data_IF_740909323139
#
_entry.id   IF_740909323139
#
_cell.length_a   1.000
_cell.length_b   1.000
_cell.length_c   1.000
_cell.angle_alpha   90.00
_cell.angle_beta   90.00
_cell.angle_gamma   90.00
#
_symmetry.space_group_name_H-M   'P 1'
#
loop_
_entity.id
_entity.type
_entity.pdbx_description
1 polymer ?
#
# COMPACT_ATOMS: atom_id res chain seq x y z
N UNK A 1 -2.41 20.06 -12.90
CA UNK A 1 -2.31 18.79 -13.62
C UNK A 1 -3.02 17.77 -12.91
N UNK A 2 -3.92 17.20 -13.89
CA UNK A 2 -5.18 15.90 -13.67
C UNK A 2 -4.10 14.73 -13.32
N UNK A 3 -5.13 14.02 -11.93
CA UNK A 3 -4.56 12.53 -11.61
C UNK A 3 -5.39 11.76 -11.52
N UNK A 4 -5.16 10.46 -12.35
CA UNK A 4 -6.58 9.90 -12.46
C UNK A 4 -5.96 7.73 -11.95
N UNK A 5 -7.17 8.10 -11.15
CA UNK A 5 -7.11 6.64 -10.41
C UNK A 5 -7.78 5.83 -10.88
N UNK A 6 -7.31 4.24 -10.96
CA UNK A 6 -7.53 3.22 -11.66
C UNK A 6 -7.29 2.17 -11.30
N UNK A 7 -8.05 0.86 -11.58
CA UNK A 7 -7.14 -0.40 -11.38
C UNK A 7 -6.23 -0.67 -12.91
N UNK A 8 -5.03 -1.44 -12.14
CA UNK A 8 -4.27 -1.61 -13.08
C UNK A 8 -4.70 -3.05 -13.75
N UNK A 9 -3.74 -3.02 -15.15
CA UNK A 9 -3.83 -4.68 -15.84
C UNK A 9 -2.34 -5.48 -15.91
N UNK A 10 -2.37 -6.11 -15.81
CA UNK A 10 -1.31 -7.22 -16.06
C UNK A 10 -0.10 -6.67 -16.87
N UNK A 11 -0.14 -5.53 -18.18
CA UNK A 11 0.89 -5.00 -18.76
C UNK A 11 0.99 -3.86 -18.21
N UNK A 12 0.62 -3.05 -16.92
CA UNK A 12 1.41 -2.37 -16.14
C UNK A 12 2.30 -2.77 -15.21
N UNK A 13 2.33 -4.00 -14.56
CA UNK A 13 3.58 -4.85 -14.10
C UNK A 13 5.30 -4.27 -14.89
N UNK A 14 5.84 -4.21 -15.33
CA UNK A 14 6.79 -3.15 -15.98
C UNK A 14 6.88 -2.20 -15.02
N UNK A 15 6.25 -0.97 -15.43
CA UNK A 15 6.47 0.37 -14.88
C UNK A 15 6.36 0.57 -13.25
N UNK A 16 5.22 -0.64 -12.83
CA UNK A 16 5.44 -0.18 -11.24
C UNK A 16 6.50 -1.03 -10.73
N UNK A 17 7.01 -2.15 -11.49
CA UNK A 17 8.58 -2.46 -10.93
C UNK A 17 9.39 -1.78 -10.61
N UNK A 18 9.17 -1.03 -11.70
CA UNK A 18 10.47 0.47 -12.39
C UNK A 18 10.17 1.40 -11.11
N UNK A 19 9.17 1.62 -11.02
CA UNK A 19 9.07 2.91 -9.88
C UNK A 19 9.52 2.58 -8.11
N UNK A 20 9.48 1.34 -8.04
CA UNK A 20 9.13 0.92 -6.72
C UNK A 20 10.59 0.16 -6.56
N UNK A 21 11.58 0.22 -7.13
CA UNK A 21 13.09 -0.51 -7.48
C UNK A 21 13.84 0.25 -6.23
N UNK A 22 13.99 1.61 -6.30
CA UNK A 22 14.67 2.11 -5.49
C UNK A 22 14.16 1.60 -3.42
N UNK A 23 12.64 1.63 -3.28
CA UNK A 23 12.51 1.39 -2.24
C UNK A 23 12.15 -0.08 -1.61
N UNK A 24 12.58 -0.58 -2.40
CA UNK A 24 12.96 -2.66 -2.50
C UNK A 24 14.32 -2.67 -2.04
N UNK A 25 15.33 -1.79 -2.78
CA UNK A 25 16.38 -1.83 -2.55
C UNK A 25 16.69 -1.48 -0.73
N UNK A 26 16.39 -0.27 -0.90
CA UNK A 26 16.56 0.02 0.58
C UNK A 26 15.64 -0.75 1.78
N UNK A 27 14.91 -1.46 1.25
CA UNK A 27 13.78 -2.03 2.35
C UNK A 27 12.85 -1.50 2.80
N UNK A 28 12.22 -0.82 2.51
CA UNK A 28 11.15 0.20 2.83
C UNK A 28 9.67 -0.74 2.43
N UNK A 29 9.97 -1.54 0.97
CA UNK A 29 8.93 -2.43 0.50
C UNK A 29 9.37 -3.96 0.27
N UNK A 30 8.62 -4.81 0.37
CA UNK A 30 8.91 -6.14 0.22
C UNK A 30 9.17 -6.05 -0.97
N UNK A 31 10.00 -6.96 -1.61
CA UNK A 31 10.05 -7.13 -3.06
C UNK A 31 8.92 -7.86 -3.64
N UNK A 32 8.12 -8.05 -4.83
CA UNK A 32 7.26 -8.58 -4.92
C UNK A 32 7.67 -8.93 -6.73
N UNK A 33 7.97 -10.60 -7.18
CA UNK A 33 7.64 -11.18 -8.03
C UNK A 33 6.61 -10.60 -9.12
N UNK A 34 7.18 -10.89 -10.51
CA UNK A 34 6.42 -10.23 -11.86
C UNK A 34 5.23 -11.13 -11.20
N UNK A 35 5.15 -12.63 -11.32
CA UNK A 35 4.10 -13.45 -10.87
C UNK A 35 3.18 -12.80 -9.80
N UNK A 36 3.98 -12.39 -8.53
CA UNK A 36 3.10 -12.10 -7.37
C UNK A 36 2.34 -10.84 -7.87
N UNK A 37 2.82 -9.67 -8.39
CA UNK A 37 1.82 -8.62 -8.95
C UNK A 37 0.80 -9.29 -9.70
N UNK A 38 1.04 -9.95 -10.74
CA UNK A 38 -0.10 -10.10 -11.59
C UNK A 38 -1.08 -11.23 -11.11
N UNK A 39 -0.70 -12.20 -9.88
CA UNK A 39 -1.43 -13.02 -8.95
C UNK A 39 -2.53 -11.97 -8.00
N UNK A 40 -1.85 -11.07 -7.65
CA UNK A 40 -2.59 -9.85 -6.86
C UNK A 40 -3.12 -8.50 -7.29
N UNK A 41 -3.09 -8.52 -9.05
CA UNK A 41 -3.21 -6.64 -9.31
C UNK A 41 -4.54 -6.32 -9.32
N UNK A 42 -5.78 -7.52 -9.14
CA UNK A 42 -7.09 -6.37 -8.77
C UNK A 42 -6.74 -6.11 -7.21
N UNK A 43 -5.82 -5.94 -6.59
CA UNK A 43 -5.73 -5.25 -5.44
C UNK A 43 -5.07 -4.42 -5.37
N UNK A 44 -4.78 -3.72 -6.55
CA UNK A 44 -3.90 -2.51 -6.85
C UNK A 44 -4.51 -1.09 -7.32
N UNK A 45 -4.19 -0.04 -6.96
CA UNK A 45 -5.05 0.71 -7.43
C UNK A 45 -3.72 1.41 -8.05
N UNK A 46 -3.57 2.17 -9.12
CA UNK A 46 -2.66 3.27 -9.26
C UNK A 46 -3.02 4.72 -9.68
N UNK A 47 -2.29 5.60 -9.40
CA UNK A 47 -2.28 6.81 -10.32
C UNK A 47 -1.67 7.50 -11.42
N UNK A 48 -2.59 7.91 -12.20
CA UNK A 48 -1.66 7.96 -13.68
C UNK A 48 -1.68 9.69 -14.12
N UNK A 49 -0.80 10.31 -14.60
CA UNK A 49 -0.88 11.56 -15.38
C UNK A 49 -2.16 11.33 -16.21
N UNK A 50 -3.03 12.40 -15.80
CA UNK A 50 -4.42 12.47 -16.87
C UNK A 50 -4.09 12.72 -18.52
N UNK A 51 -2.62 13.12 -18.60
CA UNK A 51 -2.53 13.91 -20.16
C UNK A 51 -0.97 13.23 -20.55
N UNK A 52 -0.72 12.79 -19.67
CA UNK A 52 0.38 11.82 -20.43
C UNK A 52 0.25 10.69 -20.55
N UNK A 53 -0.11 9.56 -19.25
CA UNK A 53 -0.99 8.73 -18.84
C UNK A 53 0.72 7.94 -17.98
N UNK A 54 1.35 9.02 -17.88
CA UNK A 54 2.68 8.64 -17.10
C UNK A 54 2.01 7.94 -15.64
N UNK A 55 2.70 7.05 -14.98
CA UNK A 55 2.34 6.26 -14.24
C UNK A 55 3.27 6.97 -12.37
N UNK A 56 2.12 7.40 -11.70
CA UNK A 56 2.69 8.65 -10.67
C UNK A 56 2.83 7.76 -9.51
N UNK A 57 2.26 6.66 -8.92
CA UNK A 57 2.24 6.08 -7.84
C UNK A 57 1.19 4.78 -8.04
N UNK A 58 1.05 3.88 -7.13
CA UNK A 58 0.15 2.97 -6.39
C UNK A 58 0.28 2.69 -5.19
N UNK A 59 -0.83 1.66 -5.19
CA UNK A 59 -1.36 1.41 -3.69
C UNK A 59 -1.81 -0.11 -3.31
N UNK A 60 -1.64 -0.80 -2.76
CA UNK A 60 -2.40 -2.28 -3.07
C UNK A 60 -3.38 -2.09 -1.12
N UNK A 61 -5.05 -2.72 -1.52
CA UNK A 61 -5.44 -3.20 -0.36
C UNK A 61 -5.59 -4.69 -0.60
N UNK A 62 -4.84 -5.10 0.54
CA UNK A 62 -4.45 -6.88 0.93
C UNK A 62 -5.68 -6.65 1.37
N UNK A 63 -6.34 -8.20 1.18
CA UNK A 63 -7.74 -8.50 2.29
C UNK A 63 -6.94 -9.65 3.05
N UNK A 64 -6.75 -9.58 4.25
CA UNK A 64 -6.60 -10.86 4.94
C UNK A 64 -7.63 -11.36 5.80
N UNK A 65 -8.89 -11.05 5.95
CA UNK A 65 -10.22 -11.42 6.29
C UNK A 65 -11.77 -10.72 5.83
N UNK A 66 -12.35 -11.45 6.35
CA UNK A 66 -13.87 -10.67 6.04
C UNK A 66 -13.92 -9.36 6.97
N UNK A 67 -12.92 -9.23 8.11
CA UNK A 67 -12.80 -7.80 8.95
C UNK A 67 -11.46 -7.08 8.42
N UNK A 68 -10.75 -7.39 8.50
CA UNK A 68 -9.22 -7.25 8.08
C UNK A 68 -8.57 -6.92 6.76
N UNK A 69 -8.27 -5.35 6.10
CA UNK A 69 -7.65 -5.57 4.77
C UNK A 69 -6.27 -4.81 5.45
N UNK A 70 -5.41 -4.68 4.64
CA UNK A 70 -4.31 -3.89 4.45
C UNK A 70 -3.93 -2.58 3.53
N UNK A 71 -3.61 -1.60 4.04
CA UNK A 71 -2.63 -0.83 3.00
C UNK A 71 -1.13 -1.26 2.79
N UNK A 72 -1.04 -1.57 1.75
CA UNK A 72 0.55 -2.21 1.06
C UNK A 72 1.02 -1.32 -0.07
N UNK A 73 2.02 -1.44 -0.01
CA UNK A 73 3.08 -1.40 -1.08
C UNK A 73 2.50 0.45 -1.59
N UNK A 74 2.36 1.12 -0.69
CA UNK A 74 1.88 2.22 -1.10
C UNK A 74 3.88 2.99 -1.52
N UNK A 75 3.38 3.55 -2.99
CA UNK A 75 4.43 4.37 -4.07
C UNK A 75 4.45 5.93 -4.49
N UNK A 76 4.75 6.61 -4.49
CA UNK A 76 4.43 7.51 -5.19
C UNK A 76 6.01 8.02 -5.59
N UNK A 77 5.88 8.51 -6.87
CA UNK A 77 7.23 8.78 -7.87
C UNK A 77 7.94 9.95 -7.36
N UNK A 78 9.35 9.98 -7.12
CA UNK A 78 10.12 11.17 -6.82
C UNK A 78 9.71 11.78 -7.32
N UNK A 79 9.69 13.34 -7.69
CA UNK A 79 9.39 14.52 -7.43
C UNK A 79 7.85 14.62 -7.50
N UNK A 80 6.97 14.20 -7.36
CA UNK A 80 5.56 13.96 -7.00
C UNK A 80 4.57 13.89 -5.86
N UNK A 81 6.00 13.52 -4.56
CA UNK A 81 5.17 13.31 -3.54
C UNK A 81 4.84 14.52 -3.03
N UNK A 82 4.34 15.86 -3.12
CA UNK A 82 3.97 16.77 -2.63
C UNK A 82 2.49 16.98 -2.88
N UNK A 83 2.00 16.14 -4.19
CA UNK A 83 0.88 16.92 -4.70
C UNK A 83 -0.14 15.72 -3.95
N UNK A 84 -0.11 15.39 -2.94
CA UNK A 84 -1.04 14.57 -1.86
C UNK A 84 -1.21 13.58 -2.78
N UNK A 85 -0.66 12.70 -3.94
CA UNK A 85 -1.42 11.63 -4.19
C UNK A 85 -1.01 10.53 -3.40
N UNK A 86 -0.47 10.48 -2.43
CA UNK A 86 -0.13 9.47 -1.49
C UNK A 86 -1.62 9.11 -1.01
N UNK A 87 -1.91 10.42 -0.16
CA UNK A 87 -3.39 10.59 0.78
C UNK A 87 -4.52 10.51 -0.84
N UNK A 88 -4.60 10.49 -1.54
CA UNK A 88 -5.21 10.65 -2.27
C UNK A 88 -5.79 8.40 -2.47
N UNK A 89 -4.46 8.02 -2.82
CA UNK A 89 -4.02 6.38 -3.24
C UNK A 89 -4.76 5.90 -1.70
N UNK A 90 -4.44 6.39 -0.80
CA UNK A 90 -4.47 5.49 1.01
C UNK A 90 -6.58 5.77 0.83
N UNK A 91 -6.91 7.69 0.43
CA UNK A 91 -8.18 7.38 0.53
C UNK A 91 -9.23 6.35 -0.43
N UNK A 92 -8.48 6.30 -2.17
CA UNK A 92 -9.07 5.10 -2.83
C UNK A 92 -9.19 3.64 -2.44
N UNK A 93 -8.22 3.54 -1.52
CA UNK A 93 -7.77 1.75 -1.55
C UNK A 93 -8.82 2.10 -0.16
N UNK A 94 -9.05 2.78 0.63
CA UNK A 94 -10.24 2.53 1.63
C UNK A 94 -11.56 2.57 1.76
N UNK A 95 -11.77 3.43 0.52
CA UNK A 95 -13.14 3.47 -0.35
C UNK A 95 -13.45 1.95 -0.87
N UNK A 96 -12.64 1.64 -1.36
CA UNK A 96 -12.44 0.31 -1.61
C UNK A 96 -12.87 -1.18 -0.95
N UNK A 97 -12.49 -0.60 0.67
CA UNK A 97 -12.46 -1.47 1.58
C UNK A 97 -13.63 -1.58 2.11
N UNK A 98 -14.14 0.15 1.91
CA UNK A 98 -15.87 0.44 2.41
C UNK A 98 -16.97 -0.70 1.27
N UNK A 99 -16.68 -0.68 -0.16
CA UNK A 99 -17.28 -1.30 -0.76
C UNK A 99 -17.38 -2.83 -0.72
N UNK A 100 -16.29 -3.59 -0.60
CA UNK A 100 -15.73 -4.62 0.12
C UNK A 100 -16.85 -5.41 1.44
N UNK A 101 -17.04 -4.51 2.38
CA UNK A 101 -17.52 -4.24 3.59
C UNK A 101 -16.61 -4.57 4.34
N UNK A 102 -15.19 -4.34 4.98
CA UNK A 102 -14.24 -4.86 5.30
C UNK A 102 -14.40 -4.10 6.71
N UNK A 103 -13.85 -4.25 8.17
CA UNK A 103 -14.36 -3.81 9.26
C UNK A 103 -13.19 -2.27 9.22
N UNK A 104 -12.14 -2.73 9.10
CA UNK A 104 -10.90 -2.05 9.89
C UNK A 104 -9.50 -2.49 8.67
N UNK A 105 -9.06 -1.56 8.05
CA UNK A 105 -7.72 -1.33 7.42
C UNK A 105 -6.63 -0.71 8.33
N UNK A 106 -5.76 -1.71 8.31
CA UNK A 106 -4.06 -1.95 8.82
C UNK A 106 -3.39 -1.06 8.03
N UNK A 107 -2.38 0.09 7.83
CA UNK A 107 -1.02 0.22 7.82
C UNK A 107 0.28 -0.17 8.78
N UNK A 108 0.92 -0.51 8.16
CA UNK A 108 2.68 -1.10 8.95
C UNK A 108 3.34 0.12 8.46
N UNK A 109 3.59 0.69 8.96
CA UNK A 109 4.51 2.44 7.93
C UNK A 109 5.54 2.62 9.31
N UNK A 110 6.63 3.54 8.69
CA UNK A 110 7.41 4.27 9.58
C UNK A 110 6.73 6.04 8.89
N UNK A 111 5.66 6.05 8.92
CA UNK A 111 5.42 7.57 8.58
C UNK A 111 4.17 7.56 9.08
N UNK A 112 4.22 7.11 10.08
CA UNK A 112 2.79 7.22 11.23
C UNK A 112 1.86 8.65 11.30
N UNK A 113 2.40 9.77 11.09
CA UNK A 113 1.61 11.06 11.15
C UNK A 113 0.98 11.36 9.87
N UNK A 114 1.35 10.65 8.57
CA UNK A 114 0.72 10.44 7.24
C UNK A 114 -0.55 9.62 7.78
N UNK A 115 -0.27 8.82 7.78
CA UNK A 115 -1.33 7.90 8.14
C UNK A 115 -2.60 8.38 9.85
N UNK A 116 -1.83 9.17 10.20
CA UNK A 116 -2.72 9.62 11.11
C UNK A 116 -3.89 10.84 11.01
N UNK A 117 -2.97 11.69 10.30
CA UNK A 117 -3.67 12.70 9.23
C UNK A 117 -5.15 11.97 8.51
N UNK A 118 -4.70 10.84 7.91
CA UNK A 118 -5.81 10.36 7.33
C UNK A 118 -7.21 9.30 7.79
N UNK A 119 -7.12 9.56 9.47
CA UNK A 119 -7.61 9.10 10.34
C UNK A 119 -7.28 7.58 11.24
N UNK A 120 -6.31 6.81 10.60
CA UNK A 120 -5.73 5.75 11.55
C UNK A 120 -5.52 6.27 12.95
N UNK A 121 -5.22 5.27 13.22
CA UNK A 121 -5.17 5.52 15.09
C UNK A 121 -3.91 4.38 15.21
N UNK A 122 -3.28 4.55 15.72
CA UNK A 122 -1.30 4.06 16.37
C UNK A 122 -1.74 2.84 17.44
N UNK A 123 -1.59 1.57 17.13
CA UNK A 123 -1.95 0.02 17.85
C UNK A 123 -0.67 -0.71 18.26
N UNK A 124 -0.80 -1.50 19.12
CA UNK A 124 0.17 -1.97 19.91
C UNK A 124 0.67 -3.12 18.65
N UNK A 125 1.68 -3.86 18.54
CA UNK A 125 2.30 -4.32 17.26
C UNK A 125 2.12 -6.13 18.16
N UNK A 126 1.56 -6.35 19.01
CA UNK A 126 1.20 -6.87 19.93
C UNK A 126 -0.59 -7.86 19.04
N UNK A 127 -0.90 -6.89 18.52
CA UNK A 127 -2.13 -6.76 18.11
C UNK A 127 -2.46 -7.39 16.68
N UNK A 128 -0.98 -7.42 16.01
CA UNK A 128 -1.37 -7.47 14.44
C UNK A 128 -1.91 -8.92 14.46
N UNK A 129 -2.74 -9.60 13.62
CA UNK A 129 -2.94 -10.89 13.72
C UNK A 129 -1.70 -12.02 12.90
N UNK A 130 -1.42 -12.61 13.54
CA UNK A 130 -0.74 -13.86 13.80
C UNK A 130 -0.21 -14.19 11.71
N UNK A 131 -1.31 -14.59 11.38
CA UNK A 131 -1.06 -14.71 9.93
C UNK A 131 -0.21 -13.69 9.06
N UNK A 132 -0.27 -12.22 9.32
CA UNK A 132 0.33 -11.01 8.51
C UNK A 132 1.59 -11.29 9.10
N UNK A 133 1.98 -11.74 10.09
CA UNK A 133 3.50 -11.54 10.63
C UNK A 133 4.30 -12.88 10.08
N UNK A 134 3.89 -14.28 10.03
CA UNK A 134 4.19 -15.18 8.97
C UNK A 134 4.18 -14.96 7.80
N UNK A 135 3.00 -14.31 7.23
CA UNK A 135 2.96 -14.11 5.91
C UNK A 135 3.81 -13.05 4.93
N UNK A 136 4.48 -11.74 5.76
CA UNK A 136 5.37 -11.17 5.08
C UNK A 136 6.58 -10.71 5.69
N UNK A 137 5.77 -10.62 7.46
CA UNK A 137 7.24 -9.66 8.06
C UNK A 137 8.70 -10.96 8.18
N UNK A 138 7.63 -12.14 8.25
CA UNK A 138 9.03 -13.14 8.35
C UNK A 138 10.05 -13.17 6.96
N UNK A 139 9.68 -12.53 6.41
CA UNK A 139 10.37 -12.26 4.70
C UNK A 139 11.01 -10.65 4.84
N UNK A 140 10.52 -10.11 5.52
CA UNK A 140 11.25 -8.60 5.83
C UNK A 140 12.80 -8.72 6.13
N UNK A 141 13.63 -7.97 5.74
CA UNK A 141 15.51 -8.08 6.03
C UNK A 141 15.27 -7.55 7.48
N UNK A 142 14.42 -7.02 8.17
CA UNK A 142 14.92 -6.11 9.26
C UNK A 142 13.97 -7.27 10.32
N UNK A 143 12.90 -8.42 9.96
CA UNK A 143 12.46 -9.19 10.95
C UNK A 143 13.86 -9.88 11.78
N UNK A 144 13.39 -9.95 13.09
CA UNK A 144 12.14 -9.59 13.77
C UNK A 144 12.84 -8.49 14.29
N UNK A 145 12.99 -7.21 14.45
CA UNK A 145 13.57 -6.42 15.13
C UNK A 145 12.92 -5.43 14.12
N UNK A 146 11.68 -5.17 14.03
CA UNK A 146 10.88 -3.60 12.98
C UNK A 146 10.74 -2.27 13.51
N UNK A 147 10.83 -1.67 13.01
CA UNK A 147 10.87 -0.34 13.71
C UNK A 147 9.49 0.48 12.81
N UNK A 148 8.91 -0.05 12.14
CA UNK A 148 7.29 -0.20 12.00
C UNK A 148 6.54 0.41 12.96
N UNK A 149 5.88 1.03 13.11
CA UNK A 149 4.33 1.28 13.86
C UNK A 149 3.03 0.77 12.88
N UNK A 150 1.97 0.38 13.57
CA UNK A 150 1.32 0.03 13.52
C UNK A 150 -0.36 0.55 13.66
N UNK A 151 -1.15 0.98 12.79
CA UNK A 151 -2.12 1.71 12.52
C UNK A 151 -3.35 1.03 12.24
N UNK A 152 -4.53 1.86 12.89
CA UNK A 152 -5.77 0.75 12.44
C UNK A 152 -6.54 2.31 12.08
N UNK A 153 -7.21 1.81 11.02
CA UNK A 153 -9.12 2.77 10.69
C UNK A 153 -10.07 1.85 10.30
N UNK A 154 -10.39 2.10 11.82
CA UNK A 154 -12.13 1.83 11.62
C UNK A 154 -13.00 2.20 10.76
N UNK A 155 -13.90 1.46 9.32
CA UNK A 155 -14.67 1.25 8.62
C UNK A 155 -16.22 1.49 8.76
#
# INVERSE_FOLDING_TARGET
VSVRFSKPVLTDIPRMQEIVKREVQEGIILPRSDDELATNIRSYTIATDDESGELLGYVALHIHSMRLAEIRSLIVKEGHRHRKIGSRLVNEAVEEGRRLKVKEVLALTYMGSFFERLGFTEIPKETIPEHKIWADCIKCKYFPVCNEISLIKRL
#
